data_IF_646398445441
#
_entry.id   IF_646398445441
#
_cell.length_a   1.000
_cell.length_b   1.000
_cell.length_c   1.000
_cell.angle_alpha   90.00
_cell.angle_beta   90.00
_cell.angle_gamma   90.00
#
_symmetry.space_group_name_H-M   'P 1'
#
loop_
_entity.id
_entity.type
_entity.pdbx_description
1 polymer ?
#
# COMPACT_ATOMS: atom_id res chain seq x y z
N UNK A 1 -8.08 -21.69 2.71
CA UNK A 1 -7.55 -22.41 1.51
C UNK A 1 -8.10 -23.64 0.40
N UNK A 2 -8.36 -22.50 -0.60
CA UNK A 2 -9.55 -23.74 -1.28
C UNK A 2 -8.63 -25.52 -1.50
N UNK A 3 -9.29 -26.28 -1.97
CA UNK A 3 -8.46 -27.63 -2.11
C UNK A 3 -7.90 -27.76 -3.22
N UNK A 4 -7.91 -26.94 -4.46
CA UNK A 4 -6.99 -26.77 -5.60
C UNK A 4 -5.42 -26.15 -5.09
N UNK A 5 -5.56 -25.10 -4.01
CA UNK A 5 -4.61 -24.92 -3.47
C UNK A 5 -3.85 -25.81 -2.51
N UNK A 6 -4.57 -26.58 -1.71
CA UNK A 6 -3.80 -27.92 -1.31
C UNK A 6 -3.40 -28.97 -1.93
N UNK A 7 -4.29 -29.49 -3.12
CA UNK A 7 -3.67 -30.51 -4.29
C UNK A 7 -1.87 -29.57 -4.50
N UNK A 8 -1.88 -28.21 -5.20
CA UNK A 8 -0.65 -27.83 -5.58
C UNK A 8 0.12 -28.32 -4.31
N UNK A 9 0.29 -27.65 -3.15
CA UNK A 9 0.91 -28.06 -1.78
C UNK A 9 1.40 -29.61 -1.77
N UNK A 10 0.52 -30.53 -1.70
CA UNK A 10 0.54 -31.96 -1.43
C UNK A 10 1.27 -32.41 -2.45
N UNK A 11 1.05 -31.97 -3.77
CA UNK A 11 2.00 -32.41 -4.85
C UNK A 11 3.72 -32.08 -4.69
N UNK A 12 3.89 -30.81 -3.87
CA UNK A 12 5.17 -30.40 -3.50
C UNK A 12 5.79 -30.96 -2.46
N UNK A 13 4.95 -31.49 -1.31
CA UNK A 13 5.70 -32.43 -0.06
C UNK A 13 5.85 -33.31 -0.47
N UNK A 14 4.77 -34.37 -1.57
CA UNK A 14 5.30 -35.80 -2.16
C UNK A 14 5.87 -35.92 -3.37
N UNK A 15 6.86 -34.67 -3.53
CA UNK A 15 8.11 -34.84 -4.52
C UNK A 15 9.06 -34.81 -3.25
N UNK A 16 9.23 -33.56 -2.71
CA UNK A 16 9.75 -33.64 -1.82
C UNK A 16 10.42 -34.86 -0.92
N UNK A 17 9.07 -35.57 -0.43
CA UNK A 17 9.67 -36.73 0.61
C UNK A 17 9.87 -38.03 -0.90
N UNK A 18 9.59 -37.69 -1.38
CA UNK A 18 10.04 -38.90 -2.73
C UNK A 18 11.58 -38.46 -2.90
N UNK A 19 11.94 -37.39 -2.80
CA UNK A 19 13.50 -37.21 -3.51
C UNK A 19 14.01 -37.57 -1.90
N UNK A 20 13.74 -37.41 -0.80
CA UNK A 20 14.23 -37.92 0.24
C UNK A 20 14.68 -39.16 0.39
N UNK A 21 13.78 -39.91 0.04
CA UNK A 21 13.65 -41.33 0.02
C UNK A 21 14.27 -42.11 -0.87
N UNK A 22 14.55 -41.30 -1.82
CA UNK A 22 15.40 -41.72 -3.37
C UNK A 22 16.44 -41.44 -2.50
N UNK A 23 16.85 -40.62 -2.05
CA UNK A 23 18.19 -40.23 -1.36
C UNK A 23 18.32 -41.23 -0.54
N UNK A 24 17.60 -41.88 0.58
CA UNK A 24 18.34 -42.15 2.11
C UNK A 24 18.09 -44.65 1.06
N UNK A 25 16.96 -44.23 0.23
CA UNK A 25 17.17 -45.60 -0.13
C UNK A 25 18.89 -46.08 -1.28
N UNK A 26 19.45 -44.70 -1.65
CA UNK A 26 20.45 -44.86 -2.69
C UNK A 26 20.26 -44.83 -3.79
N UNK A 27 19.24 -45.06 -4.26
CA UNK A 27 18.73 -44.17 -6.02
C UNK A 27 19.08 -42.90 -6.11
N UNK A 28 19.39 -42.08 -4.91
CA UNK A 28 19.75 -40.65 -5.73
C UNK A 28 21.12 -40.05 -4.76
N UNK A 29 22.15 -39.50 -5.10
CA UNK A 29 23.32 -39.06 -4.04
C UNK A 29 22.13 -37.77 -3.20
N UNK A 30 22.35 -38.03 -1.68
CA UNK A 30 22.42 -37.28 -0.96
C UNK A 30 22.92 -35.87 -1.12
N UNK A 31 22.05 -35.00 -1.44
CA UNK A 31 22.09 -33.41 -1.85
C UNK A 31 21.36 -32.48 -1.29
N UNK A 32 21.36 -31.59 -0.80
CA UNK A 32 20.53 -30.18 -0.65
C UNK A 32 19.27 -30.40 -1.60
N UNK A 33 18.49 -30.54 -1.29
CA UNK A 33 17.69 -30.70 -2.32
C UNK A 33 16.95 -28.91 -2.63
N UNK A 34 17.00 -28.75 -4.04
CA UNK A 34 16.69 -27.00 -4.40
C UNK A 34 14.93 -27.30 -3.98
N UNK A 35 14.88 -26.02 -4.21
CA UNK A 35 13.37 -25.41 -4.36
C UNK A 35 12.66 -26.28 -5.46
N UNK A 36 11.49 -27.10 -4.70
CA UNK A 36 10.38 -27.76 -5.46
C UNK A 36 9.35 -26.71 -6.07
N UNK A 37 8.84 -26.84 -7.24
CA UNK A 37 8.34 -26.44 -7.88
C UNK A 37 6.99 -26.77 -8.72
N UNK A 38 5.86 -26.58 -8.47
CA UNK A 38 4.67 -27.35 -9.72
C UNK A 38 4.20 -26.05 -9.91
N UNK A 39 3.89 -26.28 -11.32
CA UNK A 39 3.42 -25.17 -12.06
C UNK A 39 2.45 -25.92 -13.11
N UNK A 40 1.66 -25.05 -13.67
CA UNK A 40 0.77 -25.64 -14.81
C UNK A 40 1.32 -25.39 -16.10
N UNK A 41 1.34 -26.38 -16.82
CA UNK A 41 2.06 -26.77 -17.82
C UNK A 41 1.39 -25.75 -18.86
N UNK A 42 1.92 -25.39 -20.06
CA UNK A 42 1.83 -24.77 -21.12
C UNK A 42 0.69 -25.49 -22.13
N UNK A 43 1.35 -26.88 -22.18
CA UNK A 43 0.65 -27.77 -23.06
C UNK A 43 -0.18 -28.22 -22.47
N UNK A 44 -1.55 -28.71 -22.38
CA UNK A 44 -2.66 -29.49 -21.67
C UNK A 44 -2.66 -30.94 -21.91
N UNK A 45 -1.72 -31.47 -22.73
CA UNK A 45 -1.63 -32.71 -23.06
C UNK A 45 -0.34 -33.40 -21.90
N UNK A 46 0.47 -32.35 -21.16
CA UNK A 46 1.03 -32.85 -20.29
C UNK A 46 0.36 -32.69 -18.56
N UNK A 47 -1.22 -32.66 -19.05
CA UNK A 47 -1.43 -32.65 -17.55
C UNK A 47 -1.81 -31.24 -16.69
N UNK A 48 -2.51 -31.72 -15.66
CA UNK A 48 -3.22 -30.04 -15.07
C UNK A 48 -1.87 -29.47 -14.44
N UNK A 49 -0.81 -30.45 -13.94
CA UNK A 49 0.51 -29.56 -13.69
C UNK A 49 2.07 -30.51 -13.62
N UNK A 50 2.82 -29.74 -13.65
CA UNK A 50 4.71 -30.07 -13.64
C UNK A 50 5.22 -29.46 -12.71
N UNK A 51 6.27 -30.27 -13.09
CA UNK A 51 7.44 -30.08 -12.57
C UNK A 51 8.80 -30.51 -13.02
N UNK A 52 10.03 -29.46 -12.67
CA UNK A 52 11.53 -29.37 -13.73
C UNK A 52 12.19 -29.76 -12.32
N UNK A 53 11.49 -30.04 -11.37
CA UNK A 53 12.38 -30.55 -10.27
C UNK A 53 13.41 -31.24 -10.41
N UNK A 54 13.26 -32.38 -11.14
CA UNK A 54 14.36 -33.13 -11.56
C UNK A 54 15.52 -32.81 -12.26
N UNK A 55 14.88 -31.73 -13.07
CA UNK A 55 16.23 -30.51 -13.92
C UNK A 55 16.95 -30.03 -13.25
N UNK A 56 16.28 -29.67 -12.23
CA UNK A 56 17.00 -28.66 -11.04
C UNK A 56 17.87 -29.89 -10.23
N UNK A 57 17.53 -31.17 -9.80
CA UNK A 57 18.47 -31.69 -8.82
C UNK A 57 19.35 -32.42 -9.72
N UNK A 58 19.38 -32.32 -11.56
CA UNK A 58 20.53 -32.90 -12.36
C UNK A 58 21.48 -32.01 -12.54
N UNK A 59 21.49 -31.15 -12.19
CA UNK A 59 22.50 -29.58 -11.67
C UNK A 59 23.30 -29.95 -10.67
N UNK A 60 22.71 -30.28 -9.50
CA UNK A 60 23.85 -30.74 -8.55
C UNK A 60 24.25 -31.84 -8.15
N UNK A 61 23.65 -33.36 -8.64
CA UNK A 61 24.18 -34.52 -8.74
C UNK A 61 24.91 -35.15 -10.00
N UNK A 62 24.67 -34.26 -11.03
CA UNK A 62 25.15 -34.36 -12.39
C UNK A 62 24.93 -35.80 -12.70
N UNK A 63 23.61 -36.09 -12.47
CA UNK A 63 22.70 -37.67 -12.94
C UNK A 63 22.03 -36.99 -14.06
N UNK A 64 21.50 -38.29 -14.86
CA UNK A 64 20.73 -37.68 -15.90
C UNK A 64 19.37 -37.19 -15.46
N UNK A 65 18.65 -36.51 -15.85
CA UNK A 65 16.95 -35.98 -15.47
C UNK A 65 16.30 -36.53 -15.32
N UNK A 66 16.36 -37.35 -16.85
CA UNK A 66 15.23 -38.49 -16.85
C UNK A 66 15.24 -39.60 -15.74
N UNK A 67 16.78 -40.13 -15.63
CA UNK A 67 16.75 -41.44 -14.60
C UNK A 67 16.37 -40.87 -13.08
N UNK A 68 16.43 -39.51 -12.98
CA UNK A 68 16.00 -38.75 -11.59
C UNK A 68 14.32 -38.85 -11.50
N UNK A 69 14.12 -38.20 -12.45
CA UNK A 69 12.59 -37.94 -12.79
C UNK A 69 12.14 -39.48 -12.38
N UNK A 70 12.31 -40.39 -13.16
CA UNK A 70 11.83 -41.75 -12.97
C UNK A 70 11.89 -42.41 -11.51
N UNK A 71 13.29 -42.16 -11.09
CA UNK A 71 13.37 -42.61 -9.44
C UNK A 71 12.64 -41.91 -8.72
N UNK A 72 12.02 -40.82 -8.46
CA UNK A 72 11.78 -39.90 -7.89
C UNK A 72 9.77 -40.06 -7.92
N UNK A 73 9.65 -40.26 -9.45
CA UNK A 73 8.44 -40.83 -9.52
C UNK A 73 7.88 -42.13 -9.18
N UNK A 74 8.15 -42.96 -9.17
CA UNK A 74 7.92 -44.61 -8.72
C UNK A 74 8.09 -44.30 -7.00
N UNK A 75 8.61 -43.07 -5.90
CA UNK A 75 8.54 -43.02 -4.93
C UNK A 75 7.48 -42.25 -4.32
N UNK A 76 6.54 -41.40 -5.17
CA UNK A 76 5.77 -40.66 -4.87
C UNK A 76 3.99 -41.32 -4.49
N UNK A 77 3.98 -41.04 -3.34
CA UNK A 77 2.66 -41.20 -3.03
C UNK A 77 1.65 -40.94 -3.46
N UNK A 78 0.78 -41.81 -4.03
CA UNK A 78 -0.66 -41.78 -4.64
C UNK A 78 -1.98 -40.68 -3.94
N UNK A 79 -1.98 -39.54 -4.47
CA UNK A 79 -2.77 -39.02 -3.70
C UNK A 79 -4.11 -39.35 -4.71
N UNK A 80 -5.41 -39.21 -3.73
CA UNK A 80 -6.42 -39.73 -3.89
C UNK A 80 -6.67 -38.84 -5.08
N UNK A 81 -6.70 -37.32 -5.66
CA UNK A 81 -6.76 -36.23 -6.47
C UNK A 81 -5.93 -36.76 -7.52
N UNK A 82 -5.45 -37.73 -8.08
CA UNK A 82 -4.50 -37.84 -9.07
C UNK A 82 -4.60 -38.94 -9.58
N UNK A 83 -5.29 -39.08 -11.19
CA UNK A 83 -5.05 -39.82 -12.07
C UNK A 83 -4.24 -40.32 -11.88
N UNK A 84 -3.20 -39.69 -12.77
CA UNK A 84 -2.07 -40.29 -13.32
C UNK A 84 -0.37 -38.96 -12.81
N UNK A 85 0.81 -39.97 -12.59
CA UNK A 85 1.56 -39.47 -13.27
C UNK A 85 2.60 -39.58 -14.28
N UNK A 86 2.85 -39.15 -15.15
CA UNK A 86 3.50 -39.63 -16.22
C UNK A 86 5.03 -38.50 -16.10
N UNK A 87 6.48 -39.57 -16.26
CA UNK A 87 7.75 -38.76 -16.90
C UNK A 87 7.18 -38.93 -18.01
N UNK A 88 7.99 -37.08 -18.53
CA UNK A 88 8.27 -37.11 -19.83
C UNK A 88 9.86 -35.90 -20.16
N UNK A 89 10.22 -36.86 -21.15
CA UNK A 89 11.64 -35.84 -21.86
C UNK A 89 11.18 -34.19 -21.73
N UNK A 90 12.78 -33.90 -21.26
CA UNK A 90 14.04 -34.20 -20.85
C UNK A 90 14.31 -34.65 -19.15
N UNK A 91 13.01 -34.42 -18.49
CA UNK A 91 12.61 -34.86 -17.28
C UNK A 91 11.90 -34.30 -16.23
N UNK A 92 10.70 -33.97 -16.71
CA UNK A 92 9.58 -33.61 -16.40
C UNK A 92 8.74 -34.61 -15.73
N UNK A 93 7.79 -34.75 -14.59
CA UNK A 93 7.17 -34.97 -13.94
C UNK A 93 5.58 -34.50 -14.11
N UNK A 94 4.87 -34.87 -14.53
CA UNK A 94 3.72 -34.58 -15.29
C UNK A 94 2.35 -35.30 -13.99
N UNK A 95 1.31 -34.64 -13.76
CA UNK A 95 0.21 -34.63 -12.74
C UNK A 95 -1.69 -34.49 -13.75
N UNK A 96 -1.40 -35.79 -13.49
CA UNK A 96 -3.19 -35.39 -14.49
C UNK A 96 -3.70 -36.05 -13.13
N UNK A 97 -5.23 -34.57 -12.81
CA UNK A 97 -6.54 -34.43 -12.06
C UNK A 97 -7.38 -35.62 -12.26
N UNK A 98 -7.72 -36.62 -11.28
CA UNK A 98 -9.44 -37.19 -11.71
C UNK A 98 -10.01 -36.06 -11.86
N UNK A 99 -10.88 -36.25 -12.94
CA UNK A 99 -12.23 -35.76 -13.49
C UNK A 99 -12.96 -35.41 -12.63
N UNK A 100 -13.78 -36.81 -11.76
CA UNK A 100 -14.30 -37.25 -10.88
C UNK A 100 -14.27 -36.18 -9.62
N UNK A 101 -13.09 -35.72 -8.96
CA UNK A 101 -12.39 -35.45 -7.84
C UNK A 101 -12.75 -33.65 -8.52
N UNK A 102 -12.14 -33.14 -9.82
CA UNK A 102 -12.42 -31.59 -10.58
C UNK A 102 -13.92 -31.43 -10.28
N UNK A 103 -15.05 -31.99 -10.40
CA UNK A 103 -16.18 -32.17 -10.82
C UNK A 103 -17.26 -31.53 -9.64
N UNK A 104 -16.05 -32.91 -8.46
CA UNK A 104 -16.79 -31.84 -7.17
C UNK A 104 -16.43 -30.70 -6.66
N UNK A 105 -15.74 -30.03 -7.35
CA UNK A 105 -14.80 -29.14 -6.50
C UNK A 105 -15.98 -28.03 -6.96
N UNK A 106 -17.26 -27.95 -7.84
CA UNK A 106 -17.96 -27.42 -8.05
C UNK A 106 -18.86 -27.29 -6.76
N UNK A 107 -19.43 -27.90 -6.70
CA UNK A 107 -19.95 -28.64 -5.32
C UNK A 107 -19.29 -27.50 -3.93
N UNK A 108 -18.02 -27.86 -3.97
CA UNK A 108 -17.32 -26.98 -2.74
C UNK A 108 -17.15 -25.49 -2.76
N UNK A 109 -17.24 -25.12 -4.31
CA UNK A 109 -17.10 -23.31 -5.33
C UNK A 109 -19.02 -23.13 -4.71
N UNK A 110 -19.70 -24.12 -4.97
CA UNK A 110 -21.34 -23.41 -4.74
C UNK A 110 -21.42 -23.35 -2.86
N UNK A 111 -21.08 -24.54 -2.19
CA UNK A 111 -21.09 -24.53 -0.68
C UNK A 111 -20.13 -22.89 0.27
N UNK A 112 -19.05 -23.12 -0.73
CA UNK A 112 -18.34 -21.79 -0.44
C UNK A 112 -18.76 -20.19 -0.19
N UNK A 113 -19.64 -20.10 -2.01
CA UNK A 113 -19.94 -19.16 -2.24
C UNK A 113 -19.00 -17.78 -2.52
N UNK A 114 -19.27 -16.62 -1.58
CA UNK A 114 -18.43 -15.62 -2.22
C UNK A 114 -17.07 -15.39 -1.17
N UNK A 115 -17.02 -16.67 -0.17
CA UNK A 115 -16.09 -17.41 0.57
C UNK A 115 -15.23 -18.17 -0.16
N UNK A 116 -15.34 -18.45 -1.15
CA UNK A 116 -14.25 -19.57 -2.02
C UNK A 116 -12.82 -19.16 -2.18
N UNK A 117 -12.60 -17.80 -2.96
CA UNK A 117 -11.32 -17.28 -2.42
C UNK A 117 -10.23 -16.82 -1.42
N UNK A 118 -11.31 -17.20 -0.37
CA UNK A 118 -10.74 -16.60 1.27
C UNK A 118 -9.53 -17.69 1.49
N UNK A 119 -8.70 -17.04 2.40
CA UNK A 119 -7.40 -17.94 2.68
C UNK A 119 -7.13 -17.32 4.31
N UNK A 120 -6.39 -18.13 4.89
CA UNK A 120 -5.99 -17.75 6.48
C UNK A 120 -4.40 -17.45 6.14
N UNK A 121 -3.97 -16.79 5.42
CA UNK A 121 -2.92 -16.29 5.38
C UNK A 121 -2.27 -15.32 5.99
N UNK A 122 -2.69 -14.61 6.42
CA UNK A 122 -2.87 -13.31 7.40
C UNK A 122 -3.06 -13.82 9.11
N UNK A 123 -3.45 -15.08 9.33
CA UNK A 123 -3.97 -15.34 10.58
C UNK A 123 -4.33 -14.11 11.25
N UNK A 124 -5.08 -13.21 11.20
CA UNK A 124 -5.40 -11.86 11.92
C UNK A 124 -4.15 -10.95 12.38
N UNK A 125 -2.82 -11.46 11.59
CA UNK A 125 -1.89 -9.94 11.55
C UNK A 125 -3.01 -9.11 10.92
N UNK A 126 -2.55 -7.41 11.71
CA UNK A 126 -3.16 -6.32 11.41
C UNK A 126 -2.39 -5.47 10.48
N UNK A 127 -3.03 -5.12 8.96
CA UNK A 127 -2.43 -4.34 8.44
C UNK A 127 -3.10 -3.18 8.19
N UNK A 128 -2.08 -2.07 8.64
CA UNK A 128 -3.10 -0.62 7.76
C UNK A 128 -2.17 -0.34 6.18
N UNK A 129 -3.61 0.13 5.45
CA UNK A 129 -3.71 0.30 4.24
C UNK A 129 -3.39 1.83 3.87
N UNK A 130 -3.08 2.33 3.91
CA UNK A 130 -2.64 3.83 3.38
C UNK A 130 -2.69 4.25 1.65
N UNK A 131 -3.50 5.00 1.44
CA UNK A 131 -4.12 5.43 -0.34
C UNK A 131 -4.78 6.74 -0.25
N UNK A 132 -4.77 7.04 -1.53
CA UNK A 132 -5.35 8.72 -1.96
C UNK A 132 -4.47 9.48 -1.33
N UNK A 133 -4.59 9.81 0.34
CA UNK A 133 -3.61 10.74 1.26
C UNK A 133 -3.38 12.12 0.15
N UNK A 134 -4.59 12.59 -0.79
CA UNK A 134 -4.84 13.66 -0.75
C UNK A 134 -4.56 15.10 -0.75
N UNK A 135 -4.29 16.14 -0.57
CA UNK A 135 -4.17 17.90 0.32
C UNK A 135 -5.73 17.89 0.33
N UNK A 136 -6.31 18.34 1.25
CA UNK A 136 -7.88 18.78 0.98
C UNK A 136 -8.05 20.13 0.80
N UNK A 137 -7.62 21.02 -0.34
CA UNK A 137 -7.05 21.93 -1.03
C UNK A 137 -7.89 22.33 -2.18
N UNK A 138 -8.37 21.10 -2.19
CA UNK A 138 -9.18 21.01 -3.66
C UNK A 138 -9.89 19.69 -4.44
N UNK A 139 -10.45 19.62 -4.94
CA UNK A 139 -11.42 18.59 -5.54
C UNK A 139 -10.08 16.93 -5.80
N UNK A 140 -10.59 15.60 -6.14
CA UNK A 140 -10.19 14.88 -6.75
C UNK A 140 -9.95 14.77 -8.34
N UNK A 141 -9.29 14.20 -8.57
CA UNK A 141 -9.01 14.30 -10.36
C UNK A 141 -8.72 13.09 -10.33
N UNK A 142 -9.27 12.87 -12.25
CA UNK A 142 -8.97 11.09 -12.21
C UNK A 142 -7.40 10.55 -12.37
N UNK A 143 -6.41 11.24 -11.99
CA UNK A 143 -5.04 10.71 -11.21
C UNK A 143 -5.22 10.22 -10.53
N UNK A 144 -6.26 10.46 -9.37
CA UNK A 144 -6.42 9.68 -7.61
C UNK A 144 -6.74 8.56 -7.83
N UNK A 145 -7.85 8.55 -9.07
CA UNK A 145 -8.25 7.32 -8.94
C UNK A 145 -7.60 5.97 -9.08
N UNK A 146 -6.58 6.08 -9.72
CA UNK A 146 -5.74 4.94 -9.50
C UNK A 146 -5.32 4.40 -8.80
N UNK A 147 -5.14 5.35 -7.71
CA UNK A 147 -4.26 4.97 -6.39
C UNK A 147 -5.43 4.25 -5.37
N UNK A 148 -6.92 5.08 -5.45
CA UNK A 148 -7.97 4.67 -5.15
C UNK A 148 -8.26 3.32 -5.17
N UNK A 149 -8.29 2.73 -6.67
CA UNK A 149 -8.63 1.54 -7.07
C UNK A 149 -7.53 0.20 -6.69
N UNK A 150 -6.36 1.17 -7.05
CA UNK A 150 -5.52 -0.20 -6.06
C UNK A 150 -5.41 -0.42 -4.84
N UNK A 151 -5.34 0.60 -4.25
CA UNK A 151 -5.29 0.54 -2.69
C UNK A 151 -6.97 0.12 -2.01
N UNK A 152 -8.34 0.35 -2.21
CA UNK A 152 -9.12 -0.22 -2.24
C UNK A 152 -8.89 -2.62 -2.78
N UNK A 153 -8.29 -2.24 -3.67
CA UNK A 153 -8.39 -3.42 -4.15
C UNK A 153 -7.87 -4.39 -3.66
N UNK A 154 -6.12 -3.82 -3.72
CA UNK A 154 -5.27 -4.51 -2.30
C UNK A 154 -5.88 -4.80 -0.68
N UNK A 155 -6.39 -3.79 -0.28
CA UNK A 155 -7.13 -4.15 0.92
C UNK A 155 -8.13 -5.02 0.80
N UNK A 156 -9.08 -4.98 0.11
CA UNK A 156 -10.11 -6.53 -0.42
C UNK A 156 -8.94 -7.90 -0.33
N UNK A 157 -8.11 -7.86 -1.20
CA UNK A 157 -7.22 -8.99 -1.65
C UNK A 157 -7.12 -9.26 0.07
N UNK A 158 -6.04 -8.72 0.24
CA UNK A 158 -5.54 -9.26 2.02
C UNK A 158 -6.44 -9.43 3.09
N UNK A 159 -7.44 -8.73 2.84
CA UNK A 159 -9.10 -9.04 3.79
C UNK A 159 -9.72 -10.56 3.49
N UNK A 160 -9.44 -10.67 2.49
CA UNK A 160 -9.58 -12.04 1.99
C UNK A 160 -8.53 -13.26 2.22
N UNK A 161 -7.81 -12.31 2.31
CA UNK A 161 -6.25 -13.47 2.70
C UNK A 161 -6.36 -13.37 4.41
N UNK A 162 -7.14 -13.26 5.15
CA UNK A 162 -7.11 -13.26 6.49
C UNK A 162 -6.56 -12.67 7.30
N UNK A 163 -5.99 -11.01 6.95
CA UNK A 163 -5.59 -10.28 7.48
C UNK A 163 -6.56 -8.73 8.15
N UNK A 164 -6.40 -8.58 9.33
CA UNK A 164 -7.17 -7.63 9.90
C UNK A 164 -6.66 -6.40 9.51
N UNK A 165 -7.09 -5.72 8.05
CA UNK A 165 -7.16 -4.95 7.25
C UNK A 165 -7.69 -3.38 8.07
N UNK A 166 -7.16 -2.23 8.34
CA UNK A 166 -7.60 -0.83 8.19
C UNK A 166 -7.11 0.17 6.87
N UNK A 167 -8.46 0.73 5.99
CA UNK A 167 -7.89 1.22 5.36
C UNK A 167 -7.82 2.89 5.58
N UNK A 168 -6.70 3.87 5.55
CA UNK A 168 -6.52 4.84 6.34
C UNK A 168 -6.27 6.50 4.90
N UNK A 169 -7.36 6.98 4.85
CA UNK A 169 -6.40 8.44 4.64
C UNK A 169 -5.86 9.20 5.29
N UNK A 170 -4.76 9.80 4.64
CA UNK A 170 -3.99 10.49 5.46
C UNK A 170 -4.32 12.46 5.09
N UNK A 171 -4.96 13.08 5.95
CA UNK A 171 -5.40 14.59 5.77
C UNK A 171 -4.38 15.72 6.15
N UNK A 172 -3.56 15.75 5.03
CA UNK A 172 -2.75 16.60 5.73
C UNK A 172 -3.52 18.60 5.94
N UNK A 173 -4.15 18.72 6.84
CA UNK A 173 -4.76 19.61 7.39
C UNK A 173 -4.24 21.05 8.28
N UNK A 174 -2.72 20.81 8.10
CA UNK A 174 -2.12 21.88 8.69
C UNK A 174 -0.94 22.55 7.76
N UNK A 175 -0.27 23.50 8.14
CA UNK A 175 0.90 23.78 7.15
C UNK A 175 0.62 25.14 6.20
N UNK A 176 1.53 25.23 5.09
CA UNK A 176 1.62 26.57 4.06
C UNK A 176 0.58 26.23 2.87
N UNK A 177 0.29 25.32 2.91
CA UNK A 177 -0.55 25.26 1.78
C UNK A 177 -2.66 25.36 2.21
N UNK A 178 -2.40 24.68 3.71
CA UNK A 178 -3.95 25.32 4.32
C UNK A 178 -4.04 26.87 4.48
N UNK A 179 -3.32 27.41 5.03
CA UNK A 179 -3.24 28.84 4.93
C UNK A 179 -3.12 29.54 3.84
N UNK A 180 -3.33 29.70 2.53
CA UNK A 180 -2.94 29.69 1.26
C UNK A 180 -4.61 29.40 0.99
N UNK A 181 -4.77 28.49 1.27
CA UNK A 181 -6.19 27.86 1.03
C UNK A 181 -7.44 28.62 1.76
N UNK A 182 -6.98 28.97 3.02
CA UNK A 182 -7.98 30.14 3.90
C UNK A 182 -7.95 31.18 3.47
N UNK A 183 -7.00 31.48 3.09
CA UNK A 183 -6.83 32.87 3.30
C UNK A 183 -7.52 33.05 1.17
N UNK A 184 -7.33 32.39 0.64
CA UNK A 184 -7.97 32.15 -0.39
C UNK A 184 -9.21 32.42 -0.55
N UNK A 185 -9.51 31.57 0.15
CA UNK A 185 -11.30 31.66 0.54
C UNK A 185 -11.62 32.42 0.71
N UNK A 186 -10.93 33.16 1.81
CA UNK A 186 -11.80 34.24 2.40
C UNK A 186 -11.75 35.44 1.09
N UNK A 187 -10.86 35.79 0.68
CA UNK A 187 -10.25 36.30 -0.50
C UNK A 187 -11.74 36.16 -1.50
N UNK A 188 -11.84 34.79 -1.95
CA UNK A 188 -12.97 34.72 -3.04
C UNK A 188 -14.77 34.94 -2.27
N UNK A 189 -14.17 35.14 -0.67
CA UNK A 189 -15.53 35.04 0.13
C UNK A 189 -15.95 36.44 0.08
N UNK A 190 -15.52 37.48 0.48
CA UNK A 190 -15.36 38.86 -0.03
C UNK A 190 -15.47 39.36 -1.36
N UNK A 191 -15.12 39.31 -2.24
CA UNK A 191 -14.91 39.23 -3.65
C UNK A 191 -16.49 38.54 -4.20
N UNK A 192 -17.11 37.64 -4.11
CA UNK A 192 -18.42 36.76 -4.25
C UNK A 192 -19.46 37.38 -2.91
N UNK A 193 -19.59 38.79 -2.24
CA UNK A 193 -20.02 39.75 -1.30
C UNK A 193 -19.82 41.03 -2.00
N UNK A 194 -19.05 41.40 -3.26
CA UNK A 194 -18.64 42.22 -3.83
C UNK A 194 -18.13 43.58 -3.14
N UNK A 195 -17.64 42.69 -2.49
CA UNK A 195 -16.09 43.96 -1.75
C UNK A 195 -14.79 43.66 -2.85
N UNK A 196 -14.14 44.14 -3.03
CA UNK A 196 -13.07 44.59 -4.03
C UNK A 196 -11.78 43.47 -3.07
N UNK A 197 -11.40 42.19 -3.11
CA UNK A 197 -10.14 41.84 -2.58
C UNK A 197 -9.21 41.20 -3.22
N UNK A 198 -7.47 41.39 -2.82
CA UNK A 198 -6.94 41.03 -3.52
C UNK A 198 -6.98 39.12 -3.17
N UNK A 199 -6.45 38.35 -4.51
CA UNK A 199 -5.96 37.09 -3.82
C UNK A 199 -4.68 36.78 -3.46
N UNK A 200 -4.64 35.97 -2.78
CA UNK A 200 -3.20 35.47 -1.84
C UNK A 200 -2.32 35.04 -3.71
N UNK A 201 -0.81 35.05 -4.16
CA UNK A 201 0.15 35.03 -4.91
C UNK A 201 0.20 33.43 -4.91
N UNK A 202 0.04 33.07 -3.93
CA UNK A 202 0.40 31.32 -3.67
C UNK A 202 -1.52 30.51 -3.30
N UNK A 203 -2.23 31.65 -4.26
CA UNK A 203 -3.42 30.90 -3.51
C UNK A 203 -4.10 29.68 -4.14
N UNK A 204 -5.06 29.47 -4.25
CA UNK A 204 -5.83 28.80 -5.01
C UNK A 204 -7.31 29.69 -5.87
N UNK A 205 -6.77 29.53 -7.42
CA UNK A 205 -7.58 30.33 -8.31
C UNK A 205 -8.70 29.50 -9.11
N UNK A 206 -8.60 28.28 -8.84
CA UNK A 206 -9.76 27.53 -9.93
C UNK A 206 -11.45 28.08 -9.16
N UNK A 207 -11.97 27.16 -9.79
CA UNK A 207 -13.27 27.45 -10.24
C UNK A 207 -14.31 26.67 -9.17
N UNK A 208 -13.49 25.98 -8.40
CA UNK A 208 -14.53 25.12 -7.23
C UNK A 208 -13.91 25.94 -5.97
N UNK A 209 -12.88 26.91 -5.84
CA UNK A 209 -13.05 28.02 -4.58
C UNK A 209 -14.47 28.43 -4.53
N UNK A 210 -14.61 29.38 -6.31
CA UNK A 210 -16.17 30.39 -5.85
C UNK A 210 -17.57 29.47 -5.80
N UNK A 211 -17.15 28.25 -6.11
CA UNK A 211 -18.37 27.32 -5.88
C UNK A 211 -18.49 27.03 -4.51
N UNK A 212 -17.60 26.42 -3.78
CA UNK A 212 -17.44 26.31 -2.66
C UNK A 212 -18.10 28.11 -1.71
N UNK A 213 -17.30 29.10 -2.27
CA UNK A 213 -18.33 30.26 -1.16
C UNK A 213 -19.21 30.24 -1.31
N UNK A 214 -19.92 30.33 -2.80
CA UNK A 214 -21.50 30.52 -3.14
C UNK A 214 -22.30 29.34 -2.20
N UNK A 215 -21.75 28.22 -1.71
CA UNK A 215 -22.56 27.33 -0.84
C UNK A 215 -22.54 27.50 0.58
N UNK A 216 -21.49 28.03 0.59
CA UNK A 216 -20.89 28.66 2.52
C UNK A 216 -21.82 30.16 2.63
N UNK A 217 -21.86 30.96 1.18
CA UNK A 217 -22.77 32.41 1.24
C UNK A 217 -24.23 32.20 2.12
N UNK A 218 -24.08 31.03 0.92
CA UNK A 218 -26.36 30.52 1.15
C UNK A 218 -26.22 29.57 2.55
N UNK A 219 -25.24 29.06 2.79
CA UNK A 219 -25.46 28.78 4.47
C UNK A 219 -25.35 29.80 5.43
N UNK A 220 -24.46 30.65 5.50
CA UNK A 220 -23.56 31.29 6.36
C UNK A 220 -23.96 32.87 6.45
N UNK A 221 -24.46 33.42 5.16
CA UNK A 221 -24.76 34.64 4.48
C UNK A 221 -23.74 35.12 4.62
N UNK A 222 -23.45 36.77 4.99
CA UNK A 222 -21.81 37.77 5.35
C UNK A 222 -21.64 37.37 6.02
N UNK A 223 -21.74 36.75 7.49
CA UNK A 223 -21.55 36.39 8.97
C UNK A 223 -19.49 36.74 8.95
N UNK A 224 -19.07 36.34 8.32
CA UNK A 224 -17.76 36.00 8.26
C UNK A 224 -17.15 37.28 8.17
N UNK A 225 -17.76 38.07 7.62
CA UNK A 225 -17.07 39.92 7.12
C UNK A 225 -17.36 40.54 8.32
N UNK A 226 -18.41 40.10 8.90
CA UNK A 226 -18.26 40.91 10.70
C UNK A 226 -17.08 40.29 11.79
N UNK A 227 -16.21 39.70 11.39
CA UNK A 227 -15.74 39.23 12.57
C UNK A 227 -13.96 39.85 12.21
N UNK A 228 -13.41 39.42 13.01
CA UNK A 228 -11.56 40.26 12.51
C UNK A 228 -10.83 39.13 11.31
N UNK A 229 -10.45 39.87 10.96
CA UNK A 229 -10.05 39.25 9.80
C UNK A 229 -9.24 37.78 9.98
N UNK A 230 -8.21 37.75 11.06
CA UNK A 230 -7.40 36.74 11.12
C UNK A 230 -8.81 35.24 11.66
N UNK A 231 -9.78 35.70 12.56
CA UNK A 231 -10.78 34.60 12.72
C UNK A 231 -11.36 34.37 11.76
N UNK A 232 -12.03 35.30 11.44
CA UNK A 232 -12.56 35.19 9.60
C UNK A 232 -11.74 34.07 8.69
N UNK A 233 -10.90 34.31 8.44
CA UNK A 233 -9.89 33.13 7.79
C UNK A 233 -9.54 31.80 8.59
N UNK A 234 -9.69 31.74 9.55
CA UNK A 234 -9.26 30.21 10.42
C UNK A 234 -11.04 29.75 10.27
N UNK A 235 -12.14 30.39 10.83
CA UNK A 235 -13.64 29.94 10.87
C UNK A 235 -13.83 29.84 9.74
N UNK A 236 -13.77 30.17 8.15
CA UNK A 236 -14.46 29.79 7.18
C UNK A 236 -13.43 29.21 6.34
N UNK A 237 -11.89 28.76 6.49
CA UNK A 237 -11.21 28.06 6.58
C UNK A 237 -11.85 26.29 6.56
N UNK A 238 -11.74 26.04 7.96
CA UNK A 238 -12.20 25.48 8.75
C UNK A 238 -13.66 24.51 8.00
N UNK A 239 -14.78 25.59 7.85
CA UNK A 239 -16.06 25.30 7.00
C UNK A 239 -15.80 24.92 5.65
N UNK A 240 -14.76 25.29 4.81
CA UNK A 240 -13.97 24.79 3.76
C UNK A 240 -13.33 23.89 3.05
N UNK A 241 -12.49 23.36 4.73
CA UNK A 241 -11.68 22.27 4.52
C UNK A 241 -12.55 20.68 4.64
N UNK A 242 -13.91 20.87 5.62
CA UNK A 242 -14.84 20.08 5.96
C UNK A 242 -15.62 19.88 4.38
N UNK A 243 -15.76 20.40 3.89
CA UNK A 243 -16.71 20.44 2.71
C UNK A 243 -16.00 20.08 1.56
N UNK A 244 -15.04 20.18 1.75
CA UNK A 244 -13.91 19.72 0.09
C UNK A 244 -13.37 17.91 1.07
N UNK A 245 -13.60 17.96 2.27
CA UNK A 245 -13.07 16.68 2.88
C UNK A 245 -14.82 15.51 2.43
N UNK A 246 -15.70 16.45 2.64
CA UNK A 246 -16.82 15.62 2.53
C UNK A 246 -17.09 15.50 0.81
N UNK A 247 -16.72 16.47 0.38
CA UNK A 247 -16.53 15.85 -1.69
C UNK A 247 -15.66 14.68 -1.98
N UNK A 248 -14.91 14.70 -1.27
CA UNK A 248 -13.51 13.87 -1.47
C UNK A 248 -14.32 12.37 -1.40
N UNK A 249 -14.85 12.55 -0.15
CA UNK A 249 -15.73 11.36 0.60
C UNK A 249 -16.78 10.80 -0.48
N UNK A 250 -17.53 11.57 -1.11
CA UNK A 250 -18.71 10.88 -1.71
C UNK A 250 -17.75 11.02 -2.97
N UNK A 251 -16.99 12.01 -3.98
CA UNK A 251 -16.12 11.22 -5.43
C UNK A 251 -15.73 9.65 -4.73
N UNK A 252 -15.12 9.22 -3.78
CA UNK A 252 -14.68 8.40 -3.26
C UNK A 252 -15.87 6.67 -3.20
N UNK A 253 -16.94 7.11 -2.61
CA UNK A 253 -18.10 6.56 -2.48
C UNK A 253 -18.49 5.71 -3.99
N UNK A 254 -18.95 6.73 -4.40
CA UNK A 254 -18.89 6.20 -6.17
C UNK A 254 -18.16 5.36 -6.82
N UNK A 255 -17.00 5.63 -6.07
CA UNK A 255 -15.91 4.34 -6.84
C UNK A 255 -15.99 3.33 -5.91
N UNK A 256 -17.01 3.23 -4.99
CA UNK A 256 -16.98 1.92 -4.43
C UNK A 256 -15.72 1.68 -2.98
N UNK A 257 -14.88 2.66 -3.14
CA UNK A 257 -14.04 3.19 -2.14
C UNK A 257 -14.27 3.81 -0.43
N UNK A 258 -14.19 3.12 -0.08
CA UNK A 258 -14.49 3.68 1.60
C UNK A 258 -13.52 3.31 2.88
N UNK A 259 -13.26 4.35 3.00
CA UNK A 259 -12.12 4.25 4.72
C UNK A 259 -12.68 3.80 5.77
N UNK A 260 -11.65 3.59 6.78
CA UNK A 260 -12.07 3.02 8.35
C UNK A 260 -11.46 4.22 9.31
N UNK A 261 -10.64 5.21 8.49
CA UNK A 261 -9.61 5.92 9.14
C UNK A 261 -9.55 7.39 8.05
N UNK A 262 -10.05 8.32 8.42
CA UNK A 262 -9.84 9.83 8.47
C UNK A 262 -8.36 10.49 9.41
N UNK A 263 -7.22 9.95 9.33
CA UNK A 263 -6.14 10.47 10.13
C UNK A 263 -6.26 12.01 9.65
N UNK A 264 -5.59 12.71 11.18
CA UNK A 264 -5.37 14.54 10.66
C UNK A 264 -3.76 14.29 11.27
N UNK A 265 -3.42 15.12 10.40
CA UNK A 265 -1.58 15.54 10.34
C UNK A 265 -1.85 16.29 12.30
N UNK A 266 -2.54 17.35 12.00
CA UNK A 266 -2.50 17.87 13.48
C UNK A 266 -2.83 17.63 14.52
N UNK A 267 -3.75 16.59 14.78
CA UNK A 267 -3.64 15.09 15.75
C UNK A 267 -2.27 14.85 15.88
N UNK A 268 -1.44 14.68 14.93
CA UNK A 268 0.40 14.25 15.48
C UNK A 268 1.03 14.96 16.79
N UNK A 269 0.71 16.73 16.68
CA UNK A 269 1.07 17.41 17.71
C UNK A 269 0.17 17.41 18.72
N UNK A 270 -1.36 17.52 18.35
CA UNK A 270 -2.07 17.91 19.75
C UNK A 270 -2.02 16.64 20.24
N UNK A 271 -1.93 15.61 20.15
CA UNK A 271 -1.93 14.09 20.83
C UNK A 271 -0.58 13.83 21.44
N UNK A 272 0.82 14.91 21.24
CA UNK A 272 1.93 14.70 21.78
C UNK A 272 2.94 13.67 21.05
N UNK A 273 2.04 13.23 20.04
CA UNK A 273 3.11 11.95 19.21
C UNK A 273 4.45 12.59 19.05
N UNK A 274 4.29 13.86 18.40
CA UNK A 274 5.48 14.58 17.50
C UNK A 274 6.13 14.81 18.92
N UNK A 275 6.19 15.00 19.94
CA UNK A 275 7.15 15.51 20.94
C UNK A 275 7.83 13.63 21.55
N UNK A 276 6.85 13.16 21.64
CA UNK A 276 7.46 11.63 22.00
C UNK A 276 8.36 11.37 20.91
N UNK A 277 8.42 10.88 19.79
CA UNK A 277 8.93 10.25 18.75
C UNK A 277 10.17 11.31 18.59
N UNK A 278 10.38 12.58 18.61
CA UNK A 278 11.62 13.14 18.71
C UNK A 278 12.28 12.68 19.91
N UNK A 279 11.70 12.67 21.33
CA UNK A 279 12.51 12.64 22.46
C UNK A 279 13.01 11.29 22.48
N UNK A 280 12.10 9.72 21.59
CA UNK A 280 12.70 8.91 21.73
C UNK A 280 14.26 8.22 20.80
N UNK A 281 13.74 9.01 19.60
CA UNK A 281 14.81 9.17 18.41
C UNK A 281 16.55 9.96 18.81
N UNK A 282 15.75 10.84 19.80
CA UNK A 282 17.14 11.68 20.59
C UNK A 282 17.55 10.61 21.57
N UNK A 283 17.01 10.33 22.41
CA UNK A 283 17.42 9.19 23.21
C UNK A 283 18.67 8.08 22.63
N UNK A 284 17.86 7.66 21.80
CA UNK A 284 18.19 6.44 20.80
C UNK A 284 19.61 6.76 19.98
N UNK A 285 19.98 8.57 20.08
CA UNK A 285 21.03 9.09 19.42
C UNK A 285 20.32 9.36 17.46
N UNK A 286 19.74 8.76 17.20
CA UNK A 286 19.37 9.26 15.51
C UNK A 286 18.97 11.35 15.51
N UNK A 287 19.25 11.80 16.63
CA UNK A 287 18.58 13.02 16.28
C UNK A 287 19.77 13.69 16.81
N UNK A 288 20.29 14.99 16.34
CA UNK A 288 21.71 16.05 15.99
C UNK A 288 20.89 17.09 15.94
N UNK A 289 21.76 18.04 16.65
CA UNK A 289 21.57 19.95 16.73
C UNK A 289 22.96 19.97 15.62
N UNK A 290 22.70 20.49 14.72
CA UNK A 290 24.09 20.88 13.43
C UNK A 290 23.20 22.36 12.83
N UNK A 291 24.24 22.90 12.65
CA UNK A 291 23.61 24.69 12.01
C UNK A 291 22.47 25.17 12.36
N UNK A 292 22.13 25.12 13.85
CA UNK A 292 21.21 25.70 14.22
C UNK A 292 19.89 24.89 14.04
N UNK A 293 20.29 23.84 13.53
CA UNK A 293 18.71 23.20 12.79
C UNK A 293 18.60 21.55 13.35
N UNK A 294 17.50 20.94 13.59
CA UNK A 294 17.63 19.54 14.13
C UNK A 294 17.60 18.76 13.03
N UNK A 295 18.40 17.29 13.06
CA UNK A 295 18.63 16.74 11.94
C UNK A 295 18.47 15.25 12.26
N UNK A 296 18.04 14.68 11.75
CA UNK A 296 17.80 13.19 11.49
C UNK A 296 19.11 12.62 11.19
N UNK A 297 19.73 11.51 12.05
CA UNK A 297 20.36 11.20 12.12
C UNK A 297 20.69 9.54 10.68
N UNK A 298 20.16 9.99 9.67
CA UNK A 298 19.86 8.93 8.80
C UNK A 298 21.48 7.83 8.44
N UNK A 299 22.37 8.63 7.82
CA UNK A 299 23.68 8.27 8.12
C UNK A 299 24.32 6.77 8.38
N UNK A 300 23.46 7.23 9.76
CA UNK A 300 23.99 5.91 10.70
C UNK A 300 22.98 4.94 10.64
N UNK A 301 22.09 5.03 9.61
CA UNK A 301 21.20 3.49 9.18
C UNK A 301 21.80 3.46 7.57
N UNK A 302 22.64 3.98 7.06
CA UNK A 302 22.98 3.85 5.66
C UNK A 302 22.20 4.42 4.64
N UNK A 303 21.60 5.36 4.98
CA UNK A 303 21.63 6.71 3.97
C UNK A 303 22.86 7.43 3.79
N UNK A 304 22.88 8.28 2.41
CA UNK A 304 23.71 8.95 2.03
C UNK A 304 23.86 9.84 2.79
N UNK A 305 23.14 10.59 3.20
CA UNK A 305 22.67 11.73 3.84
C UNK A 305 21.67 11.80 5.50
N UNK A 306 21.95 12.87 5.82
CA UNK A 306 21.20 13.36 7.41
C UNK A 306 20.27 14.11 6.70
N UNK A 307 18.66 14.06 7.82
CA UNK A 307 17.69 14.67 7.29
C UNK A 307 17.15 15.90 7.67
N UNK A 308 17.26 16.99 7.61
CA UNK A 308 16.48 17.94 8.19
C UNK A 308 15.05 17.75 9.06
N UNK A 309 14.76 17.78 9.85
CA UNK A 309 13.58 17.16 10.93
C UNK A 309 13.09 18.73 11.41
N UNK A 310 13.38 19.44 11.66
CA UNK A 310 13.05 21.19 12.58
C UNK A 310 14.19 21.80 11.82
N UNK A 311 13.48 23.04 11.01
CA UNK A 311 14.34 24.27 10.46
C UNK A 311 15.17 25.28 11.62
N UNK A 312 15.28 26.00 11.25
CA UNK A 312 16.79 26.97 11.62
C UNK A 312 15.36 27.89 12.69
N UNK A 313 14.01 28.11 12.40
CA UNK A 313 12.78 29.25 12.63
C UNK A 313 12.16 28.01 13.62
N UNK A 314 12.92 26.78 13.51
CA UNK A 314 11.98 25.76 14.53
C UNK A 314 10.67 25.39 13.89
N UNK A 315 9.93 25.19 12.57
CA UNK A 315 9.64 24.74 12.25
C UNK A 315 9.48 23.30 11.65
N UNK A 316 8.78 22.36 11.63
CA UNK A 316 8.57 20.97 11.26
C UNK A 316 9.04 20.92 9.76
N UNK A 317 9.49 19.72 9.49
CA UNK A 317 9.37 19.53 8.37
C UNK A 317 8.59 18.28 7.55
N UNK A 318 7.71 18.53 6.61
CA UNK A 318 7.09 16.68 5.98
C UNK A 318 7.53 15.60 6.60
N UNK A 319 9.21 15.55 6.34
CA UNK A 319 9.22 14.44 7.28
C UNK A 319 9.63 14.05 8.14
N UNK A 320 9.38 15.38 8.81
CA UNK A 320 8.96 15.14 10.55
C UNK A 320 7.87 14.69 11.00
N UNK A 321 7.06 14.73 9.93
CA UNK A 321 5.25 14.77 10.26
C UNK A 321 5.43 13.39 10.13
N UNK A 322 6.00 12.68 8.58
CA UNK A 322 5.97 11.53 8.72
C UNK A 322 6.65 10.78 9.51
N UNK A 323 7.50 10.49 10.22
CA UNK A 323 7.96 9.99 11.40
C UNK A 323 6.77 10.25 12.97
N UNK A 324 6.97 11.04 12.82
CA UNK A 324 5.29 11.08 14.38
C UNK A 324 4.32 10.43 13.50
N UNK A 325 3.95 10.30 12.46
CA UNK A 325 2.59 9.22 11.87
C UNK A 325 3.13 8.13 11.37
N UNK A 326 4.32 7.72 11.69
CA UNK A 326 4.88 5.93 11.29
C UNK A 326 5.44 6.20 12.66
N UNK A 327 5.97 6.57 13.88
CA UNK A 327 5.75 6.41 14.86
C UNK A 327 4.17 6.07 15.68
N UNK A 328 3.07 6.36 15.41
CA UNK A 328 2.20 6.44 15.55
C UNK A 328 1.33 4.96 15.28
N UNK A 329 1.49 4.56 13.97
CA UNK A 329 1.03 3.56 12.97
C UNK A 329 1.59 2.37 14.01
N UNK A 330 3.40 2.03 14.04
CA UNK A 330 3.95 1.36 14.67
C UNK A 330 4.15 0.87 16.01
N UNK A 331 4.32 2.20 16.83
CA UNK A 331 4.26 1.97 18.25
C UNK A 331 2.84 2.10 19.28
N UNK A 332 2.28 3.12 18.94
CA UNK A 332 1.13 3.28 19.28
C UNK A 332 -0.23 2.46 18.86
N UNK A 333 -0.46 2.29 17.62
CA UNK A 333 -1.23 1.89 17.53
C UNK A 333 -0.88 0.32 16.68
N UNK A 334 0.42 -0.32 16.84
CA UNK A 334 0.52 -1.57 16.74
C UNK A 334 0.41 -2.64 15.59
N UNK A 335 0.59 -1.44 14.48
CA UNK A 335 0.36 -2.41 12.98
C UNK A 335 1.62 -3.69 12.95
N UNK A 336 0.88 -5.20 12.61
CA UNK A 336 2.12 -5.70 11.86
C UNK A 336 2.59 -5.33 10.77
N UNK A 337 1.90 -4.88 9.74
CA UNK A 337 2.27 -4.28 8.89
C UNK A 337 1.86 -2.82 8.38
N UNK A 338 2.33 -2.17 8.05
CA UNK A 338 2.26 -0.53 7.15
C UNK A 338 2.42 -0.83 5.70
N UNK A 339 0.91 -0.65 4.65
CA UNK A 339 1.32 -0.23 3.08
C UNK A 339 1.11 0.99 2.73
N UNK A 340 2.01 1.95 2.25
CA UNK A 340 1.88 2.91 1.80
C UNK A 340 1.54 3.08 0.51
N UNK A 341 0.88 3.62 -0.18
CA UNK A 341 0.85 4.01 -1.34
C UNK A 341 1.08 5.14 -2.18
N UNK A 342 2.05 5.81 -2.78
CA UNK A 342 2.45 6.77 -3.04
C UNK A 342 2.76 7.31 -4.67
N UNK A 343 2.50 8.21 -4.87
CA UNK A 343 2.86 8.78 -6.07
C UNK A 343 4.55 8.76 -6.44
N UNK A 344 4.76 8.51 -8.37
CA UNK A 344 6.25 8.07 -8.20
C UNK A 344 7.04 9.24 -8.04
N UNK A 345 6.27 10.79 -7.92
CA UNK A 345 7.28 11.73 -7.05
C UNK A 345 7.94 11.53 -5.95
N UNK A 346 7.44 10.44 -5.44
CA UNK A 346 7.91 9.94 -3.72
C UNK A 346 9.09 8.72 -4.02
N UNK A 347 9.30 8.62 -4.56
CA UNK A 347 10.46 7.41 -4.87
C UNK A 347 11.39 7.54 -3.80
N UNK A 348 11.86 8.49 -3.93
CA UNK A 348 13.25 8.93 -3.57
C UNK A 348 13.07 8.86 -1.52
N UNK A 349 11.93 9.11 -1.37
CA UNK A 349 11.48 8.93 0.23
C UNK A 349 11.25 7.59 0.63
N UNK A 350 11.43 6.55 0.03
CA UNK A 350 11.07 5.24 0.54
C UNK A 350 12.58 4.33 1.35
N UNK A 351 13.73 4.87 0.68
CA UNK A 351 15.09 4.08 1.28
C UNK A 351 15.14 4.92 3.31
N UNK A 352 15.13 6.42 3.18
CA UNK A 352 14.93 7.41 4.52
C UNK A 352 13.58 6.78 5.24
N UNK A 353 12.53 6.56 5.05
CA UNK A 353 11.38 6.29 6.16
C UNK A 353 11.90 4.74 6.12
N UNK A 354 12.24 3.59 5.58
CA UNK A 354 12.69 2.61 6.24
C UNK A 354 13.84 2.51 7.19
N UNK A 355 14.74 3.54 6.89
CA UNK A 355 15.60 3.86 8.04
C UNK A 355 14.65 4.49 9.44
N UNK A 356 14.04 5.32 8.91
CA UNK A 356 13.06 5.83 10.36
C UNK A 356 12.22 4.41 11.23
N UNK A 357 11.74 3.51 10.29
CA UNK A 357 10.87 2.43 10.89
C UNK A 357 12.40 2.05 11.37
N UNK A 358 13.63 1.68 11.00
CA UNK A 358 14.44 0.89 11.88
C UNK A 358 15.27 1.60 13.33
N UNK A 359 14.79 3.06 12.86
CA UNK A 359 15.47 3.66 14.51
C UNK A 359 14.37 3.58 15.41
N UNK A 360 13.02 3.35 14.92
CA UNK A 360 11.87 2.95 15.67
C UNK A 360 12.28 1.62 16.32
N UNK A 361 13.13 0.83 15.59
CA UNK A 361 13.52 -0.64 16.39
C UNK A 361 12.20 -1.76 16.08
N UNK A 362 11.65 -1.47 14.45
CA UNK A 362 11.15 -2.42 13.99
C UNK A 362 11.37 -2.87 12.61
N UNK A 363 10.88 -3.77 12.56
CA UNK A 363 12.09 -4.17 11.24
C UNK A 363 11.18 -3.68 10.02
N UNK A 364 12.17 -2.96 8.87
CA UNK A 364 11.97 -2.17 7.96
C UNK A 364 11.38 -3.07 6.94
N UNK A 365 11.66 -4.20 6.94
CA UNK A 365 10.17 -5.53 6.03
C UNK A 365 8.41 -5.13 6.65
N UNK A 366 8.41 -4.70 7.51
CA UNK A 366 6.97 -4.37 8.10
C UNK A 366 6.59 -3.06 7.23
N UNK A 367 7.34 -1.88 6.90
CA UNK A 367 6.98 -0.78 5.84
C UNK A 367 6.75 -1.72 4.44
N UNK A 368 5.77 -1.48 4.00
CA UNK A 368 5.77 -1.49 2.43
C UNK A 368 5.36 -0.44 1.51
N UNK A 369 6.32 0.26 0.89
CA UNK A 369 5.73 1.52 -0.19
C UNK A 369 5.68 0.93 -1.59
N UNK A 370 4.09 0.88 -2.07
CA UNK A 370 3.94 0.56 -3.63
C UNK A 370 3.91 2.14 -3.79
N UNK A 371 4.78 2.21 -5.04
CA UNK A 371 4.74 3.09 -6.09
C UNK A 371 3.93 3.49 -6.99
N UNK A 372 3.56 4.10 -7.00
CA UNK A 372 1.91 4.18 -8.21
C UNK A 372 2.61 5.37 -9.57
N UNK A 373 2.13 4.77 -10.36
CA UNK A 373 2.46 6.20 -11.53
C UNK A 373 1.77 6.95 -12.04
N UNK A 374 2.00 8.02 -12.33
CA UNK A 374 1.06 9.18 -12.28
C UNK A 374 -0.03 9.16 -14.14
N UNK A 375 -0.99 9.20 -14.08
CA UNK A 375 -1.58 9.35 -15.28
C UNK A 375 -1.61 10.44 -16.19
N UNK A 376 -1.16 9.64 -17.13
CA UNK A 376 -1.11 11.19 -18.42
C UNK A 376 -2.45 11.50 -18.91
N UNK A 377 -3.00 12.50 -19.14
CA UNK A 377 -4.37 12.65 -19.90
C UNK A 377 -3.81 13.20 -21.28
N UNK A 378 -4.70 12.96 -22.05
CA UNK A 378 -4.59 13.75 -23.70
C UNK A 378 -6.17 13.98 -23.51
N UNK A 379 -6.32 15.37 -24.68
CA UNK A 379 -6.97 15.83 -24.91
C UNK A 379 -7.05 16.10 -26.33
N UNK A 380 -7.65 15.41 -27.53
CA UNK A 380 -7.68 16.19 -28.48
C UNK A 380 -6.38 15.32 -29.01
N UNK A 381 -5.64 14.62 -28.43
CA UNK A 381 -4.18 14.37 -28.43
C UNK A 381 -3.12 14.82 -28.01
N UNK A 382 -3.26 16.20 -27.16
CA UNK A 382 -2.40 16.88 -26.77
C UNK A 382 -2.61 16.48 -25.27
N UNK A 383 -1.12 17.01 -24.50
CA UNK A 383 -1.14 16.80 -23.65
C UNK A 383 -2.01 17.55 -22.52
N UNK A 384 -2.55 17.08 -21.14
CA UNK A 384 -2.97 18.21 -20.39
C UNK A 384 -2.70 18.15 -19.06
N UNK A 385 -2.02 18.85 -18.59
CA UNK A 385 -1.30 19.04 -17.00
C UNK A 385 -3.00 19.77 -16.29
N UNK A 386 -3.60 19.09 -15.22
CA UNK A 386 -4.20 19.11 -14.27
C UNK A 386 -3.44 19.75 -13.12
N UNK A 387 -4.28 20.78 -12.57
CA UNK A 387 -3.71 21.29 -11.09
C UNK A 387 -4.79 22.50 -10.18
N UNK A 388 -4.70 21.41 -9.19
CA UNK A 388 -5.75 21.98 -7.98
C UNK A 388 -5.46 23.32 -7.84
N UNK A 389 -4.46 24.18 -8.93
CA UNK A 389 -4.43 25.95 -8.62
C UNK A 389 -4.59 26.61 -9.60
N UNK A 390 -4.51 25.85 -10.57
CA UNK A 390 -5.64 26.90 -11.76
C UNK A 390 -7.10 26.40 -11.85
N UNK A 391 -7.14 24.62 -11.30
CA UNK A 391 -8.49 24.89 -11.87
C UNK A 391 -9.33 24.05 -12.65
N UNK A 392 -7.99 23.27 -13.77
CA UNK A 392 -8.09 23.07 -15.09
C UNK A 392 -8.58 21.10 -14.99
#
# INVERSE_FOLDING_TARGET
>A
MSEVLKVKQKLIDSLRQAASKAQQSGKLPSVILPEVSVERPQNPEYGDYATSFPLKLARSTGLDPLAIANSIAELIIHSPEVAGITVAPPGFINFTLRNDWLTQQVDSILFSGDSYGNIELGKGNRVQVEFVSVNPTGPLHVGHGRGAVLGSTLANVLTAAGFEVEKEYYINDSGSQIDAFNRSLYARYQQSLGIDAEMPPEGYFGSYMIDLTKEIIAEQGDRFLKLPAPEAVLQLGQLGLAKIIGRIKQDLELLGVSFDVWFSEKSLYDNGQFQKVMSLLRQRGYITEKESATWFVSTALGEDKDNVVLRSDGSATYFANDIAYHYNKFLERKFDQVIDIWGADHQGHVSRMKAVVSALGINPEQLKVIISQMVTLHRGGELVRVSKRSGD
#
